data_IF_004810102756
#
_entry.id   IF_004810102756
#
_cell.length_a   1.000
_cell.length_b   1.000
_cell.length_c   1.000
_cell.angle_alpha   90.00
_cell.angle_beta   90.00
_cell.angle_gamma   90.00
#
_symmetry.space_group_name_H-M   'P 1'
#
loop_
_entity.id
_entity.type
_entity.pdbx_description
1 polymer ?
#
# COMPACT_ATOMS: atom_id res chain seq x y z
N UNK A 1 11.17 27.49 19.91
CA UNK A 1 10.78 27.54 18.66
C UNK A 1 10.86 25.89 18.14
N UNK A 2 9.75 24.95 18.33
CA UNK A 2 10.22 24.06 17.44
C UNK A 2 9.05 23.06 17.17
N UNK A 3 7.76 23.71 16.66
CA UNK A 3 6.41 23.54 16.15
C UNK A 3 6.74 22.48 14.98
N UNK A 4 6.82 21.27 15.75
CA UNK A 4 6.47 19.98 14.88
C UNK A 4 6.29 20.02 13.72
N UNK A 5 6.61 19.72 12.60
CA UNK A 5 6.51 19.91 11.63
C UNK A 5 6.21 18.29 11.08
N UNK A 6 5.01 17.86 11.70
CA UNK A 6 4.47 16.94 11.14
C UNK A 6 3.88 17.33 9.95
N UNK A 7 4.97 17.50 8.69
CA UNK A 7 4.45 17.71 7.04
C UNK A 7 3.14 16.15 7.52
N UNK A 8 2.07 17.29 7.01
CA UNK A 8 0.79 16.91 7.32
C UNK A 8 0.80 15.21 6.53
N UNK A 9 0.85 14.26 6.74
CA UNK A 9 0.61 12.98 5.76
C UNK A 9 -0.56 13.03 5.07
N UNK A 10 -0.50 12.08 3.98
CA UNK A 10 -1.33 12.57 2.89
C UNK A 10 -2.76 11.72 3.98
N UNK A 11 -3.84 12.80 4.01
CA UNK A 11 -5.20 12.19 4.23
C UNK A 11 -5.34 10.63 3.97
N UNK A 12 -5.90 9.65 4.48
CA UNK A 12 -6.35 8.41 3.70
C UNK A 12 -7.14 8.33 2.46
N UNK A 13 -7.54 9.42 2.35
CA UNK A 13 -8.34 9.73 0.70
C UNK A 13 -7.26 9.95 -0.22
N UNK A 14 -6.56 10.47 0.34
CA UNK A 14 -5.21 11.27 -1.03
C UNK A 14 -4.84 10.06 -1.34
N UNK A 15 -4.56 8.94 -0.24
CA UNK A 15 -3.80 7.77 -1.43
C UNK A 15 -4.21 7.12 -2.49
N UNK A 16 -3.57 6.54 -3.05
CA UNK A 16 -4.17 5.51 -4.22
C UNK A 16 -4.69 4.24 -4.02
N UNK A 17 -5.99 4.28 -4.37
CA UNK A 17 -6.73 2.70 -3.61
C UNK A 17 -6.75 1.66 -4.65
N UNK A 18 -6.31 0.36 -4.31
CA UNK A 18 -6.61 -0.74 -5.14
C UNK A 18 -7.82 -1.93 -5.41
N UNK A 19 -8.86 -1.83 -5.98
CA UNK A 19 -9.99 -2.36 -6.13
C UNK A 19 -9.99 -3.31 -6.76
N UNK A 20 -8.59 -3.82 -7.85
CA UNK A 20 -8.96 -4.98 -8.43
C UNK A 20 -9.95 -5.56 -9.42
N UNK A 21 -10.41 -4.27 -10.06
CA UNK A 21 -11.57 -4.10 -11.08
C UNK A 21 -11.21 -3.19 -12.55
N UNK A 22 -11.25 -3.78 -13.35
CA UNK A 22 -10.98 -3.09 -14.93
C UNK A 22 -8.99 -3.15 -15.10
N UNK A 23 -8.84 -2.27 -15.98
CA UNK A 23 -7.18 -1.93 -16.82
C UNK A 23 -6.22 -1.37 -15.87
N UNK A 24 -6.16 -1.94 -14.55
CA UNK A 24 -5.57 -1.59 -13.38
C UNK A 24 -4.02 -1.38 -13.41
N UNK A 25 -3.29 -0.23 -13.50
CA UNK A 25 -1.78 -0.59 -13.29
C UNK A 25 -1.14 -0.45 -11.57
N UNK A 26 -0.86 -1.78 -11.12
CA UNK A 26 -0.67 -2.19 -10.14
C UNK A 26 0.73 -1.50 -9.89
N UNK A 27 1.46 -1.25 -10.82
CA UNK A 27 3.06 -0.35 -10.65
C UNK A 27 2.61 0.97 -10.55
N UNK A 28 1.86 1.36 -10.79
CA UNK A 28 0.77 3.16 -10.41
C UNK A 28 1.11 3.08 -9.37
N UNK A 29 0.34 2.23 -8.47
CA UNK A 29 -0.12 2.01 -7.24
C UNK A 29 0.86 1.88 -6.06
N UNK A 30 2.07 0.59 -6.70
CA UNK A 30 3.21 0.62 -5.70
C UNK A 30 3.73 1.83 -6.05
N UNK A 31 3.75 2.41 -6.70
CA UNK A 31 4.84 3.45 -7.25
C UNK A 31 4.18 4.97 -6.62
N UNK A 32 3.17 5.22 -6.37
CA UNK A 32 2.26 6.32 -5.90
C UNK A 32 2.66 6.23 -4.04
N UNK A 33 2.19 4.74 -3.45
CA UNK A 33 2.94 4.58 -2.73
C UNK A 33 4.46 4.57 -2.24
N UNK A 34 5.44 3.96 -2.74
CA UNK A 34 6.86 4.79 -2.92
C UNK A 34 7.17 5.84 -2.69
N UNK A 35 6.21 6.61 -3.33
CA UNK A 35 6.63 8.16 -3.41
C UNK A 35 6.09 8.49 -2.29
N UNK A 36 4.60 8.33 -1.48
CA UNK A 36 4.73 8.74 -0.10
C UNK A 36 5.24 8.89 0.83
N UNK A 37 5.38 7.28 0.69
CA UNK A 37 6.32 7.05 1.79
C UNK A 37 8.06 8.16 1.59
N UNK A 38 8.34 8.19 0.73
CA UNK A 38 9.74 8.92 0.56
C UNK A 38 9.88 10.70 0.91
N UNK A 39 8.57 11.43 0.33
CA UNK A 39 8.16 12.60 0.38
C UNK A 39 7.96 12.76 2.09
N UNK A 40 6.96 11.88 3.05
CA UNK A 40 6.76 11.87 4.24
C UNK A 40 7.79 11.22 4.99
N UNK A 41 8.78 10.31 4.79
CA UNK A 41 9.71 9.90 5.36
C UNK A 41 8.75 8.74 6.24
N UNK A 42 8.24 8.06 5.64
CA UNK A 42 7.05 7.41 6.65
C UNK A 42 7.87 6.14 7.03
N UNK A 43 7.93 5.27 8.54
CA UNK A 43 8.16 4.04 9.03
C UNK A 43 7.57 3.09 8.12
N UNK A 44 7.98 1.99 7.82
CA UNK A 44 7.95 1.09 7.04
C UNK A 44 6.21 0.00 7.55
N UNK A 45 6.57 0.15 9.07
CA UNK A 45 5.67 -0.04 9.99
C UNK A 45 4.34 0.84 9.91
N UNK A 46 3.85 2.11 9.26
CA UNK A 46 3.36 2.87 8.73
C UNK A 46 2.77 2.71 7.66
N UNK A 47 3.35 2.27 6.71
CA UNK A 47 3.20 2.08 5.42
C UNK A 47 2.54 0.40 5.21
N UNK A 48 2.90 -0.20 5.73
CA UNK A 48 2.20 -1.67 6.02
C UNK A 48 0.88 -2.18 7.00
N UNK A 49 0.68 -0.68 8.18
CA UNK A 49 -0.36 -0.53 8.78
C UNK A 49 -1.46 0.15 7.83
N UNK A 50 -1.08 1.50 6.84
CA UNK A 50 -2.12 1.98 5.67
C UNK A 50 -2.40 1.40 4.82
N UNK A 51 -1.47 0.13 4.17
CA UNK A 51 -1.60 -0.52 3.13
C UNK A 51 -3.01 -1.38 3.10
N UNK A 52 -3.27 -2.13 4.47
CA UNK A 52 -4.84 -2.95 4.55
C UNK A 52 -6.05 -1.49 4.06
N UNK A 53 -5.67 -0.51 4.99
CA UNK A 53 -7.05 0.20 4.37
C UNK A 53 -7.20 0.61 2.97
N UNK A 54 -6.06 1.03 2.12
CA UNK A 54 -5.85 1.20 0.99
C UNK A 54 -6.90 -0.10 -0.06
N UNK A 55 -6.62 -1.55 0.65
CA UNK A 55 -7.65 -2.44 -0.20
C UNK A 55 -9.08 -2.43 -0.02
N UNK A 56 -9.86 -2.79 -1.47
CA UNK A 56 -10.79 -2.61 -0.85
C UNK A 56 -11.39 -4.16 -1.88
N UNK A 57 -13.09 -4.47 -1.35
CA UNK A 57 -13.50 -5.53 -2.07
C UNK A 57 -12.67 -6.90 -2.07
N UNK A 58 -12.88 -7.60 -3.43
CA UNK A 58 -11.72 -8.70 -3.44
C UNK A 58 -10.06 -8.81 -3.13
N UNK A 59 -9.58 -7.69 -3.02
CA UNK A 59 -8.24 -7.51 -3.08
C UNK A 59 -7.80 -7.25 -1.31
N UNK A 60 -8.99 -7.07 -0.46
CA UNK A 60 -9.03 -6.70 0.61
C UNK A 60 -9.45 -8.58 1.39
N UNK A 61 -9.89 -9.42 0.74
CA UNK A 61 -9.91 -10.35 1.05
C UNK A 61 -8.48 -11.53 0.44
N UNK A 62 -7.77 -11.05 -0.40
CA UNK A 62 -6.65 -11.20 -0.35
C UNK A 62 -5.84 -11.50 0.10
N UNK A 63 -5.70 -10.00 0.82
CA UNK A 63 -4.68 -8.91 1.88
C UNK A 63 -5.06 -10.02 3.20
N UNK A 64 -6.29 -10.06 3.64
CA UNK A 64 -6.38 -11.15 4.80
C UNK A 64 -6.15 -12.41 5.05
N UNK A 65 -6.14 -12.81 3.86
CA UNK A 65 -5.80 -14.56 3.77
C UNK A 65 -4.06 -14.79 3.69
N UNK A 66 -3.55 -13.44 3.18
CA UNK A 66 -1.54 -13.20 3.25
C UNK A 66 -1.42 -13.31 4.65
N UNK A 67 -1.85 -12.39 5.43
CA UNK A 67 -1.68 -12.00 6.73
C UNK A 67 -1.94 -12.64 7.53
N UNK A 68 -2.90 -13.56 7.63
CA UNK A 68 -2.81 -14.83 7.92
C UNK A 68 -2.42 -15.82 8.06
N UNK A 69 -1.83 -15.90 7.05
CA UNK A 69 -0.99 -17.11 6.88
C UNK A 69 0.51 -16.64 6.69
N UNK A 70 0.86 -15.50 6.77
CA UNK A 70 2.44 -15.33 6.21
C UNK A 70 2.84 -14.36 8.07
N UNK A 71 1.62 -13.60 8.73
CA UNK A 71 2.51 -12.97 9.53
C UNK A 71 2.41 -11.60 9.44
N UNK A 72 2.84 -10.29 9.92
CA UNK A 72 3.54 -9.20 9.61
C UNK A 72 4.38 -9.40 8.97
N UNK A 73 4.89 -8.85 7.51
CA UNK A 73 5.84 -8.69 6.49
C UNK A 73 5.87 -7.13 6.12
N UNK A 74 7.63 -6.91 5.58
CA UNK A 74 7.64 -5.72 4.83
C UNK A 74 7.19 -5.09 3.63
N UNK A 75 7.35 -4.22 3.50
CA UNK A 75 6.17 -3.62 2.47
C UNK A 75 6.94 -4.45 1.07
N UNK A 76 8.32 -4.25 0.74
CA UNK A 76 9.02 -5.19 -0.28
C UNK A 76 8.43 -6.34 0.01
N UNK A 77 8.35 -7.31 0.86
CA UNK A 77 7.88 -8.45 0.44
C UNK A 77 6.05 -7.98 -0.38
N UNK A 78 5.47 -6.78 0.62
CA UNK A 78 3.87 -6.92 0.11
C UNK A 78 3.82 -6.86 -1.61
N UNK A 79 4.80 -5.77 -2.69
CA UNK A 79 5.01 -5.33 -3.61
C UNK A 79 5.24 -6.31 -4.35
N UNK A 80 6.03 -7.48 -3.81
CA UNK A 80 6.37 -9.00 -5.07
C UNK A 80 4.95 -9.73 -4.29
N UNK A 81 4.15 -9.61 -3.80
CA UNK A 81 2.82 -10.21 -2.90
C UNK A 81 1.89 -9.89 -4.59
N UNK A 82 1.77 -8.02 -4.47
CA UNK A 82 1.24 -7.63 -5.78
C UNK A 82 1.67 -7.63 -6.82
N UNK A 83 2.81 -7.94 -7.32
CA UNK A 83 3.11 -7.87 -8.62
C UNK A 83 2.98 -9.76 -8.77
N UNK A 84 3.39 -10.48 -8.03
CA UNK A 84 2.81 -11.96 -8.72
C UNK A 84 0.86 -12.29 -8.84
N UNK A 85 0.41 -11.51 -7.81
CA UNK A 85 -0.91 -12.00 -8.40
C UNK A 85 -2.04 -10.58 -9.56
N UNK A 86 -0.73 -9.80 -9.66
CA UNK A 86 -1.61 -9.13 -11.07
C UNK A 86 -0.87 -8.52 -12.10
N UNK A 87 0.75 -9.52 -12.08
CA UNK A 87 1.13 -9.56 -13.44
C UNK A 87 0.65 -10.38 -14.93
N UNK A 88 -0.09 -11.09 -14.65
CA UNK A 88 -0.67 -11.44 -15.86
C UNK A 88 -1.89 -10.52 -16.04
N UNK A 89 -2.50 -9.57 -15.51
CA UNK A 89 -3.57 -8.84 -15.83
C UNK A 89 -2.81 -7.29 -16.94
N UNK A 90 -1.76 -7.90 -17.59
CA UNK A 90 -0.96 -6.87 -18.62
C UNK A 90 -0.90 -7.55 -20.03
#
# INVERSE_FOLDING_TARGET
MGQALLKEVPKLKEWPHLSGEGAYDHMEFIRGIDMIKEDFELPERLVTAIFNTLLTRSTHRWYIKLRQAHGHQSWTWWKTQIFNKWANDT
#
